data_IF_078993856300
#
_entry.id   IF_078993856300
#
_cell.length_a   1.000
_cell.length_b   1.000
_cell.length_c   1.000
_cell.angle_alpha   90.00
_cell.angle_beta   90.00
_cell.angle_gamma   90.00
#
_symmetry.space_group_name_H-M   'P 1'
#
loop_
_entity.id
_entity.type
_entity.pdbx_description
1 polymer ?
#
# COMPACT_ATOMS: atom_id res chain seq x y z
N UNK A 1 -0.32 2.89 13.42
CA UNK A 1 0.20 1.34 13.64
C UNK A 1 -0.31 0.37 12.42
N UNK A 2 -1.50 0.52 11.79
CA UNK A 2 -1.16 0.00 10.86
C UNK A 2 -0.31 0.28 9.21
N UNK A 3 -0.52 1.40 8.87
CA UNK A 3 0.64 1.97 8.08
C UNK A 3 1.53 1.49 8.34
N UNK A 4 2.26 0.97 9.54
CA UNK A 4 4.03 1.16 10.11
C UNK A 4 3.94 -0.64 9.56
N UNK A 5 2.77 -1.47 9.60
CA UNK A 5 3.26 -2.91 9.54
C UNK A 5 3.01 -3.26 7.83
N UNK A 6 2.60 -2.45 7.05
CA UNK A 6 2.72 -2.69 5.47
C UNK A 6 1.11 -3.49 5.05
N UNK A 7 0.31 -3.49 5.94
CA UNK A 7 -1.06 -3.55 5.42
C UNK A 7 -1.91 -3.26 5.08
N UNK A 8 -2.31 -2.97 3.98
CA UNK A 8 -3.16 -2.62 3.35
C UNK A 8 -4.69 -2.23 4.40
N UNK A 9 -5.46 -1.09 4.20
CA UNK A 9 -6.41 -0.93 5.39
C UNK A 9 -7.41 -0.18 4.63
N UNK A 10 -8.76 -0.07 4.87
CA UNK A 10 -9.62 1.07 4.90
C UNK A 10 -10.29 1.34 6.21
N UNK A 11 -10.61 2.28 6.47
CA UNK A 11 -11.02 2.72 7.97
C UNK A 11 -12.77 3.41 7.42
N UNK A 12 -13.73 3.63 8.17
CA UNK A 12 -14.98 3.41 8.21
C UNK A 12 -16.33 2.74 7.00
N UNK A 13 -15.58 1.94 6.83
CA UNK A 13 -16.83 1.03 5.81
C UNK A 13 -17.76 0.58 6.63
N UNK A 14 -18.97 1.08 5.84
CA UNK A 14 -20.14 0.92 6.38
C UNK A 14 -20.63 -0.47 6.01
N UNK A 15 -20.07 -1.75 6.33
CA UNK A 15 -20.62 -2.85 5.62
C UNK A 15 -20.41 -4.08 6.62
N UNK A 16 -21.62 -4.62 6.43
CA UNK A 16 -21.62 -5.67 7.29
C UNK A 16 -20.77 -7.49 6.95
N UNK A 17 -19.85 -7.65 8.10
CA UNK A 17 -19.19 -8.53 8.00
C UNK A 17 -19.54 -9.80 7.55
N UNK A 18 -20.63 -10.37 7.84
CA UNK A 18 -21.47 -11.15 7.28
C UNK A 18 -21.35 -11.70 5.93
N UNK A 19 -22.11 -10.44 5.11
CA UNK A 19 -22.04 -10.45 3.49
C UNK A 19 -20.54 -10.21 2.86
N UNK A 20 -19.61 -10.43 3.67
CA UNK A 20 -18.33 -10.94 3.11
C UNK A 20 -17.17 -12.11 3.14
N UNK A 21 -18.19 -13.02 3.88
CA UNK A 21 -17.94 -14.17 3.97
C UNK A 21 -17.69 -14.92 2.95
N UNK A 22 -16.66 -15.54 2.51
CA UNK A 22 -16.02 -16.51 1.48
C UNK A 22 -16.18 -15.34 0.06
N UNK A 23 -16.03 -14.16 0.00
CA UNK A 23 -16.04 -13.78 -1.20
C UNK A 23 -15.14 -13.19 -1.67
N UNK A 24 -14.58 -12.56 -2.59
CA UNK A 24 -13.33 -12.20 -2.97
C UNK A 24 -13.27 -10.32 -2.82
N UNK A 25 -12.16 -10.45 -2.23
CA UNK A 25 -12.30 -8.98 -1.95
C UNK A 25 -10.97 -8.30 -2.47
N UNK A 26 -11.46 -7.04 -3.24
CA UNK A 26 -10.15 -6.24 -2.88
C UNK A 26 -10.24 -4.93 -2.03
N UNK A 27 -8.84 -4.72 -1.22
CA UNK A 27 -8.94 -4.00 -0.32
C UNK A 27 -8.01 -2.33 -0.80
N UNK A 28 -8.14 -1.86 -1.57
CA UNK A 28 -7.82 -0.25 -1.78
C UNK A 28 -7.26 0.52 -0.80
N UNK A 29 -5.97 0.50 -0.41
CA UNK A 29 -5.79 1.72 0.80
C UNK A 29 -4.86 3.36 0.62
N UNK A 30 -5.22 3.40 -0.95
CA UNK A 30 -5.07 4.35 -1.90
C UNK A 30 -6.04 5.21 -2.11
N UNK A 31 -7.22 4.33 -2.43
CA UNK A 31 -8.60 5.16 -2.58
C UNK A 31 -9.49 4.99 -1.74
N UNK A 32 -9.16 4.38 -0.54
CA UNK A 32 -10.09 4.25 0.85
C UNK A 32 -11.79 2.93 -0.07
N UNK A 33 -11.36 2.31 -0.86
CA UNK A 33 -12.36 1.43 -1.47
C UNK A 33 -12.24 0.06 -1.07
N UNK A 34 -13.43 -0.49 -1.05
CA UNK A 34 -13.62 -1.78 -0.65
C UNK A 34 -14.35 -2.09 -2.36
N UNK A 35 -13.53 -3.44 -3.36
CA UNK A 35 -14.22 -3.89 -4.17
C UNK A 35 -14.62 -5.71 -3.61
N UNK A 36 -15.79 -5.95 -3.67
CA UNK A 36 -16.73 -6.73 -3.30
C UNK A 36 -17.02 -8.25 -4.68
N UNK A 37 -16.33 -9.20 -4.86
CA UNK A 37 -16.51 -10.30 -6.30
C UNK A 37 -15.80 -8.66 -7.46
N UNK A 38 -14.90 -8.90 -7.52
CA UNK A 38 -14.69 -7.86 -8.36
C UNK A 38 -14.63 -8.69 -9.92
N UNK A 39 -14.70 -8.38 -10.89
CA UNK A 39 -14.67 -9.00 -12.08
C UNK A 39 -13.20 -9.80 -12.30
N UNK A 40 -13.02 -10.77 -13.17
CA UNK A 40 -11.48 -11.30 -13.20
C UNK A 40 -10.56 -10.52 -14.04
N UNK A 41 -10.64 -9.16 -14.91
CA UNK A 41 -9.78 -8.36 -15.49
C UNK A 41 -9.34 -7.73 -14.69
N UNK A 42 -10.58 -6.89 -13.50
CA UNK A 42 -10.31 -6.07 -12.88
C UNK A 42 -9.03 -6.83 -11.81
N UNK A 43 -8.85 -7.86 -11.02
CA UNK A 43 -7.96 -8.63 -10.13
C UNK A 43 -6.98 -8.72 -11.12
N UNK A 44 -6.62 -8.87 -12.05
CA UNK A 44 -5.47 -8.99 -13.26
C UNK A 44 -4.51 -7.92 -13.08
N UNK A 45 -5.70 -6.82 -13.37
CA UNK A 45 -5.10 -5.55 -12.88
C UNK A 45 -4.48 -4.86 -11.93
N UNK A 46 -5.56 -4.99 -10.76
CA UNK A 46 -4.57 -5.13 -9.48
C UNK A 46 -3.61 -5.68 -9.42
N UNK A 47 -3.69 -7.21 -9.79
CA UNK A 47 -2.14 -7.81 -9.24
C UNK A 47 -1.23 -7.69 -10.03
N UNK A 48 -1.62 -7.01 -11.33
CA UNK A 48 0.15 -6.12 -11.92
C UNK A 48 -0.03 -5.05 -11.16
N UNK A 49 -0.72 -4.15 -10.65
CA UNK A 49 -0.20 -2.94 -9.79
C UNK A 49 0.45 -3.36 -9.14
N UNK A 50 0.05 -4.34 -7.92
CA UNK A 50 1.01 -4.76 -7.00
C UNK A 50 2.13 -5.10 -7.11
N UNK A 51 2.60 -5.93 -8.39
CA UNK A 51 4.01 -6.50 -8.88
C UNK A 51 4.54 -5.35 -8.89
N UNK A 52 4.30 -4.34 -9.84
CA UNK A 52 4.72 -2.99 -10.41
C UNK A 52 5.60 -2.60 -9.01
N UNK A 53 4.17 -2.31 -7.37
CA UNK A 53 4.65 -1.74 -6.54
C UNK A 53 5.82 -2.27 -5.63
N UNK A 54 5.89 -3.56 -5.50
CA UNK A 54 6.76 -4.65 -5.35
C UNK A 54 8.20 -4.57 -5.85
N UNK A 55 8.02 -4.57 -6.97
CA UNK A 55 9.76 -4.22 -8.15
C UNK A 55 10.26 -2.61 -7.52
N UNK A 56 9.40 -1.29 -7.58
CA UNK A 56 9.66 -0.29 -6.72
C UNK A 56 10.22 -0.04 -5.64
N UNK A 57 9.06 -0.77 -4.79
CA UNK A 57 9.99 -1.09 -3.25
C UNK A 57 11.42 -1.61 -3.20
N UNK A 58 11.61 -2.54 -3.68
CA UNK A 58 12.66 -3.53 -4.06
C UNK A 58 13.69 -2.64 -4.42
N UNK A 59 13.83 -1.86 -5.52
CA UNK A 59 14.57 -0.54 -6.35
C UNK A 59 15.08 0.31 -5.05
N UNK A 60 14.17 0.63 -4.51
CA UNK A 60 14.71 1.53 -3.22
C UNK A 60 14.46 1.36 -1.90
N UNK A 61 14.59 0.45 -1.91
CA UNK A 61 15.35 -0.83 -0.47
C UNK A 61 17.03 -0.30 -0.44
N UNK A 62 17.45 -0.60 -1.68
CA UNK A 62 19.09 -0.37 -2.21
C UNK A 62 19.32 1.34 -1.71
N UNK A 63 18.81 2.04 -1.43
CA UNK A 63 19.00 3.47 -1.20
C UNK A 63 18.62 3.86 0.13
N UNK A 64 17.89 3.24 0.92
CA UNK A 64 17.85 3.01 2.21
C UNK A 64 18.91 3.46 3.13
N UNK A 65 20.25 2.98 2.66
CA UNK A 65 21.24 3.06 3.37
C UNK A 65 21.58 4.58 3.10
N UNK A 66 21.47 4.97 1.73
CA UNK A 66 22.16 6.50 1.65
C UNK A 66 21.24 7.27 2.83
N UNK A 67 22.79 8.35 2.59
CA UNK A 67 22.32 9.98 3.50
C UNK A 67 21.42 10.56 2.98
N UNK A 68 20.68 11.25 3.54
CA UNK A 68 19.54 12.16 3.48
C UNK A 68 19.71 13.24 2.51
N UNK A 69 19.85 13.75 1.54
CA UNK A 69 20.86 14.35 0.44
C UNK A 69 19.41 14.68 -0.34
N UNK A 70 19.49 16.17 -0.78
CA UNK A 70 19.09 16.52 -2.07
C UNK A 70 20.42 16.46 -3.20
N UNK A 71 19.76 16.33 -4.63
CA UNK A 71 20.68 16.33 -5.83
C UNK A 71 21.57 17.26 -5.83
N UNK A 72 21.20 18.28 -5.16
CA UNK A 72 22.49 19.44 -5.26
C UNK A 72 23.71 19.27 -3.70
N UNK A 73 23.30 18.20 -3.03
CA UNK A 73 24.34 18.03 -2.00
C UNK A 73 23.76 18.61 -0.70
N UNK A 74 22.60 19.19 -0.16
CA UNK A 74 22.17 20.04 0.74
C UNK A 74 21.60 18.83 1.46
N UNK A 75 22.21 18.66 3.19
CA UNK A 75 21.29 17.71 3.71
C UNK A 75 20.35 18.08 4.37
N UNK A 76 19.62 17.03 4.59
CA UNK A 76 18.07 17.21 5.17
C UNK A 76 17.65 15.89 6.37
N UNK A 77 17.07 16.35 7.14
CA UNK A 77 16.59 15.45 8.32
C UNK A 77 15.25 14.45 7.78
N UNK A 78 15.52 13.41 7.66
CA UNK A 78 14.75 12.59 7.55
C UNK A 78 14.26 11.90 8.86
N UNK A 79 13.42 11.88 9.88
CA UNK A 79 12.71 11.03 10.60
C UNK A 79 12.03 10.07 10.73
N UNK A 80 11.95 9.48 11.91
CA UNK A 80 10.07 8.31 11.91
C UNK A 80 9.72 8.82 12.93
N UNK A 81 8.18 8.87 12.79
CA UNK A 81 7.43 9.36 14.04
C UNK A 81 7.21 8.05 14.19
N UNK A 82 7.66 7.88 15.24
CA UNK A 82 7.51 6.81 16.79
C UNK A 82 6.47 7.35 17.47
N UNK A 83 5.46 6.57 17.60
CA UNK A 83 4.64 6.46 19.21
C UNK A 83 3.95 5.22 19.77
#
# INVERSE_FOLDING_TARGET
MVRALGIPTVMGADIQPSVLHRRTLIVDGYRGELLVDPEPVLLQEYQRLISEEIELSRLAEDDVNLPAQLKSGERIKVMLNAG
#
